data_IF_340312214769
#
_entry.id   IF_340312214769
#
_cell.length_a   1.000
_cell.length_b   1.000
_cell.length_c   1.000
_cell.angle_alpha   90.00
_cell.angle_beta   90.00
_cell.angle_gamma   90.00
#
_symmetry.space_group_name_H-M   'P 1'
#
loop_
_entity.id
_entity.type
_entity.pdbx_description
1 polymer ?
#
# COMPACT_ATOMS: atom_id res chain seq x y z
N UNK A 1 -26.55 7.08 -0.86
CA UNK A 1 -25.28 7.63 -1.91
C UNK A 1 -24.34 6.11 -2.60
N UNK A 2 -24.55 5.85 -3.43
CA UNK A 2 -23.95 4.72 -4.45
C UNK A 2 -22.63 5.83 -5.36
N UNK A 3 -21.41 5.32 -4.63
CA UNK A 3 -20.12 5.25 -5.56
C UNK A 3 -19.77 4.19 -6.47
N UNK A 4 -18.94 4.58 -7.39
CA UNK A 4 -18.43 3.95 -8.04
C UNK A 4 -16.77 3.82 -8.16
N UNK A 5 -16.33 2.67 -7.22
CA UNK A 5 -14.77 2.81 -7.09
C UNK A 5 -14.50 2.04 -7.99
N UNK A 6 -13.37 2.89 -8.53
CA UNK A 6 -12.14 2.67 -10.08
C UNK A 6 -11.08 2.25 -9.18
N UNK A 7 -10.21 1.19 -9.59
CA UNK A 7 -9.20 -0.04 -9.10
C UNK A 7 -8.77 -0.66 -10.29
N UNK A 8 -7.66 -0.57 -10.04
CA UNK A 8 -6.32 -1.10 -11.35
C UNK A 8 -6.98 -2.77 -11.59
N UNK A 9 -7.21 -3.01 -10.10
CA UNK A 9 -7.23 -4.67 -9.90
C UNK A 9 -9.00 -4.66 -9.01
N UNK A 10 -9.93 -5.42 -9.03
CA UNK A 10 -10.58 -5.75 -8.14
C UNK A 10 -10.80 -7.01 -7.37
N UNK A 11 -11.35 -6.74 -6.08
CA UNK A 11 -10.94 -7.86 -5.48
C UNK A 11 -11.56 -9.05 -5.83
N UNK A 12 -10.54 -9.88 -5.32
CA UNK A 12 -10.51 -11.79 -5.76
C UNK A 12 -10.71 -12.48 -4.44
N UNK A 13 -10.61 -12.22 -3.17
CA UNK A 13 -10.69 -12.51 -1.87
C UNK A 13 -9.49 -12.85 -1.26
N UNK A 14 -8.74 -12.61 -1.84
CA UNK A 14 -7.00 -12.95 -1.83
C UNK A 14 -6.19 -11.55 -1.63
N UNK A 15 -5.98 -11.90 -0.20
CA UNK A 15 -5.18 -10.45 0.47
C UNK A 15 -3.74 -10.38 0.27
N UNK A 16 -3.06 -10.93 -0.84
CA UNK A 16 -1.78 -11.53 -1.35
C UNK A 16 -0.94 -10.10 -0.93
N UNK A 17 -1.40 -8.66 -1.60
CA UNK A 17 -0.55 -6.98 -1.52
C UNK A 17 -1.29 -6.40 -1.08
N UNK A 18 -0.43 -5.80 -0.51
CA UNK A 18 -0.67 -4.57 0.67
C UNK A 18 -2.24 -3.54 -0.29
N UNK A 19 -1.87 -3.81 -1.70
CA UNK A 19 -2.84 -2.66 -2.69
C UNK A 19 -3.80 -3.54 -2.18
N UNK A 20 -4.16 -4.68 -2.09
CA UNK A 20 -5.40 -5.59 -2.00
C UNK A 20 -6.29 -5.43 -0.40
N UNK A 21 -5.09 -5.31 0.12
CA UNK A 21 -5.59 -5.20 2.10
C UNK A 21 -5.46 -3.63 1.92
N UNK A 22 -5.49 -2.89 1.47
CA UNK A 22 -5.68 -1.54 1.50
C UNK A 22 -7.34 -1.08 0.92
N UNK A 23 -7.37 -1.55 -0.42
CA UNK A 23 -8.61 -1.51 -1.30
C UNK A 23 -9.61 -2.32 -0.16
N UNK A 24 -9.33 -3.24 0.15
CA UNK A 24 -10.53 -4.23 1.29
C UNK A 24 -11.04 -3.28 2.52
N UNK A 25 -9.70 -2.95 3.09
CA UNK A 25 -10.22 -1.89 4.20
C UNK A 25 -11.25 -0.52 4.10
N UNK A 26 -10.79 0.22 2.53
CA UNK A 26 -11.21 1.40 2.04
C UNK A 26 -12.81 0.73 1.53
N UNK A 27 -13.26 -0.11 1.10
CA UNK A 27 -14.51 -0.55 0.53
C UNK A 27 -15.20 -0.86 1.37
N UNK A 28 -14.68 -1.81 2.84
CA UNK A 28 -15.08 -1.62 4.03
C UNK A 28 -16.07 -0.95 4.75
N UNK A 29 -14.84 -0.04 5.04
CA UNK A 29 -14.74 1.70 5.76
C UNK A 29 -16.36 2.47 5.16
N UNK A 30 -16.00 2.49 3.33
CA UNK A 30 -17.42 2.76 2.62
C UNK A 30 -18.71 2.34 2.63
N UNK A 31 -18.74 0.94 2.89
CA UNK A 31 -20.10 0.28 3.05
C UNK A 31 -20.90 0.41 4.21
N UNK A 32 -20.17 0.55 5.34
CA UNK A 32 -19.93 0.87 6.95
C UNK A 32 -20.47 2.12 7.07
N UNK A 33 -20.15 3.48 6.24
CA UNK A 33 -20.91 4.24 6.23
C UNK A 33 -22.15 4.51 5.52
N UNK A 34 -22.69 3.51 4.93
CA UNK A 34 -23.81 3.39 4.58
C UNK A 34 -23.59 3.47 3.13
N UNK A 35 -22.57 3.44 2.27
CA UNK A 35 -22.67 3.88 0.77
C UNK A 35 -22.77 2.54 0.10
N UNK A 36 -23.42 2.40 -1.08
CA UNK A 36 -23.68 1.17 -1.85
C UNK A 36 -22.38 1.22 -2.54
N UNK A 37 -21.53 0.56 -2.60
CA UNK A 37 -19.74 0.66 -3.43
C UNK A 37 -20.27 -0.92 -4.38
N UNK A 38 -20.42 0.26 -5.85
CA UNK A 38 -19.83 -0.89 -7.02
C UNK A 38 -18.08 -1.01 -7.20
N UNK A 39 -17.79 -1.81 -7.76
CA UNK A 39 -16.18 -2.09 -7.67
C UNK A 39 -16.15 -1.91 -9.61
N UNK A 40 -15.25 -1.20 -9.86
CA UNK A 40 -14.90 -1.64 -11.81
C UNK A 40 -13.40 -1.36 -11.45
N UNK A 41 -12.87 -2.59 -12.34
CA UNK A 41 -11.83 -2.38 -12.40
C UNK A 41 -11.04 -3.79 -13.55
N UNK A 42 -9.72 -4.29 -13.77
CA UNK A 42 -9.60 -5.72 -14.00
C UNK A 42 -9.28 -6.96 -13.12
N UNK A 43 -9.56 -7.87 -13.34
CA UNK A 43 -9.18 -9.48 -12.61
C UNK A 43 -7.88 -9.68 -13.08
N UNK A 44 -7.10 -10.64 -11.32
CA UNK A 44 -5.75 -11.71 -11.68
C UNK A 44 -6.75 -12.46 -12.92
N UNK A 45 -5.79 -12.97 -14.22
CA UNK A 45 -5.89 -13.84 -14.72
C UNK A 45 -6.29 -15.63 -13.80
N UNK A 46 -7.54 -16.22 -14.67
CA UNK A 46 -7.68 -17.40 -13.75
C UNK A 46 -8.69 -16.76 -12.37
N UNK A 47 -8.86 -15.50 -11.97
CA UNK A 47 -9.59 -15.49 -10.54
C UNK A 47 -11.11 -14.91 -11.09
N UNK A 48 -11.69 -15.11 -10.18
CA UNK A 48 -13.25 -14.55 -10.13
C UNK A 48 -13.26 -13.14 -8.96
N UNK A 49 -14.24 -12.37 -9.10
CA UNK A 49 -14.31 -11.73 -8.45
C UNK A 49 -14.63 -11.66 -6.93
N UNK A 50 -14.40 -11.66 -5.66
CA UNK A 50 -15.21 -12.08 -4.40
C UNK A 50 -16.72 -11.49 -4.32
N UNK A 51 -16.91 -10.67 -4.84
CA UNK A 51 -18.36 -9.65 -4.74
C UNK A 51 -18.81 -9.44 -6.29
N UNK A 52 -19.76 -10.72 -7.25
CA UNK A 52 -19.93 -10.36 -8.44
C UNK A 52 -20.61 -9.48 -8.54
N UNK A 53 -21.47 -9.84 -7.44
CA UNK A 53 -23.17 -8.79 -8.08
C UNK A 53 -22.36 -7.27 -7.81
N UNK A 54 -21.19 -6.44 -7.24
CA UNK A 54 -21.16 -5.35 -6.92
C UNK A 54 -19.47 -4.85 -7.75
N UNK A 55 -19.44 -6.17 -8.57
CA UNK A 55 -17.97 -5.99 -9.35
C UNK A 55 -18.21 -5.69 -11.22
N UNK A 56 -17.77 -5.01 -11.32
CA UNK A 56 -18.07 -4.94 -12.84
C UNK A 56 -16.46 -5.04 -13.12
N UNK A 57 -16.05 -6.40 -13.89
CA UNK A 57 -14.82 -6.78 -14.33
C UNK A 57 -14.58 -6.19 -15.92
N UNK A 58 -13.85 -5.35 -16.39
CA UNK A 58 -13.15 -5.07 -17.57
C UNK A 58 -12.50 -5.83 -18.54
N UNK A 59 -11.52 -7.27 -17.52
CA UNK A 59 -11.27 -8.16 -18.29
C UNK A 59 -9.95 -8.77 -17.58
N UNK A 60 -9.21 -9.69 -17.91
CA UNK A 60 -8.15 -10.40 -17.43
C UNK A 60 -6.74 -9.65 -17.52
N UNK A 61 -6.03 -8.91 -16.64
CA UNK A 61 -4.44 -8.32 -17.13
C UNK A 61 -3.81 -8.64 -15.61
N UNK A 62 -2.45 -9.21 -16.30
CA UNK A 62 -1.45 -9.41 -15.08
C UNK A 62 -0.88 -8.04 -15.11
N UNK A 63 -0.85 -7.23 -14.19
CA UNK A 63 -0.60 -5.99 -13.74
C UNK A 63 1.33 -5.95 -13.25
N UNK A 64 1.68 -7.25 -12.98
CA UNK A 64 3.09 -7.41 -12.81
C UNK A 64 3.83 -7.60 -13.77
N UNK A 65 5.35 -6.50 -13.78
CA UNK A 65 6.09 -6.32 -14.69
C UNK A 65 7.51 -7.79 -14.73
N UNK A 66 7.02 -8.31 -13.14
CA UNK A 66 7.80 -9.16 -13.20
C UNK A 66 7.57 -11.26 -14.03
N UNK A 67 6.13 -10.94 -14.34
CA UNK A 67 5.89 -12.30 -15.04
C UNK A 67 5.96 -11.85 -16.86
N UNK A 68 6.33 -10.97 -16.93
CA UNK A 68 5.98 -10.24 -18.42
C UNK A 68 7.56 -10.64 -19.43
N UNK A 69 7.40 -10.83 -20.36
CA UNK A 69 8.35 -10.70 -21.62
C UNK A 69 9.32 -9.45 -22.17
N UNK A 70 10.49 -9.64 -22.35
CA UNK A 70 11.07 -8.62 -22.60
C UNK A 70 10.05 -7.77 -24.07
N UNK A 71 9.62 -8.87 -25.39
CA UNK A 71 9.28 -7.85 -25.73
C UNK A 71 7.83 -7.58 -25.64
N UNK A 72 7.18 -7.60 -24.38
CA UNK A 72 5.99 -7.44 -23.84
C UNK A 72 6.51 -6.04 -23.09
N UNK A 73 7.33 -6.16 -22.41
CA UNK A 73 7.99 -5.04 -21.97
C UNK A 73 8.94 -3.64 -22.42
N UNK A 74 9.17 -4.19 -23.83
CA UNK A 74 9.65 -3.24 -24.90
C UNK A 74 8.56 -2.52 -25.49
N UNK A 75 7.46 -3.62 -25.59
CA UNK A 75 5.84 -2.95 -26.30
C UNK A 75 5.36 -1.70 -25.34
N UNK A 76 5.01 -2.36 -24.30
CA UNK A 76 4.39 -1.42 -23.31
C UNK A 76 5.98 -0.18 -22.91
N UNK A 77 6.90 -0.01 -22.80
CA UNK A 77 7.87 1.07 -23.13
C UNK A 77 7.54 2.08 -24.19
N UNK A 78 7.54 1.44 -25.50
CA UNK A 78 6.92 2.28 -26.44
C UNK A 78 5.93 2.84 -26.62
N UNK A 79 4.39 2.15 -26.17
CA UNK A 79 3.56 2.71 -26.28
C UNK A 79 3.05 3.66 -24.92
N UNK A 80 3.77 3.78 -24.01
CA UNK A 80 3.93 4.46 -22.93
C UNK A 80 4.24 5.67 -23.49
N UNK A 81 5.71 5.95 -23.98
CA UNK A 81 6.60 6.59 -24.60
C UNK A 81 5.16 7.64 -25.55
N UNK A 82 4.96 6.88 -26.42
CA UNK A 82 4.12 7.45 -27.98
C UNK A 82 2.78 7.75 -27.19
N UNK A 83 2.12 7.56 -26.08
CA UNK A 83 0.59 8.16 -25.58
C UNK A 83 1.29 9.10 -24.50
N UNK A 84 2.38 9.21 -24.11
CA UNK A 84 2.57 10.39 -22.68
C UNK A 84 1.81 9.69 -21.64
N UNK A 85 1.52 8.02 -21.49
CA UNK A 85 1.52 7.69 -20.32
C UNK A 85 2.10 6.97 -19.09
N UNK A 86 2.10 6.52 -18.61
CA UNK A 86 3.28 5.96 -17.18
C UNK A 86 3.20 4.57 -17.97
N UNK A 87 4.37 4.00 -17.21
CA UNK A 87 4.54 2.65 -17.50
C UNK A 87 3.60 1.78 -16.95
N UNK A 88 2.90 2.09 -15.74
CA UNK A 88 1.97 1.33 -15.17
C UNK A 88 0.25 1.72 -15.61
N UNK A 89 0.14 2.99 -16.08
CA UNK A 89 -1.60 3.55 -16.85
C UNK A 89 -1.35 2.39 -18.39
N UNK A 90 0.26 2.46 -19.40
CA UNK A 90 -0.40 1.58 -20.34
C UNK A 90 -0.61 0.18 -20.43
N UNK A 91 -0.43 -0.28 -19.44
CA UNK A 91 -0.42 -1.77 -19.10
C UNK A 91 -2.49 -1.92 -18.95
N UNK A 92 -2.90 -1.04 -18.55
CA UNK A 92 -4.48 -1.03 -18.00
C UNK A 92 -5.17 -0.64 -19.39
N UNK A 93 -4.53 0.09 -20.94
CA UNK A 93 -4.59 0.11 -22.33
C UNK A 93 -5.06 -0.89 -22.71
N UNK A 94 -5.22 -2.33 -22.10
CA UNK A 94 -5.74 -3.41 -22.67
C UNK A 94 -7.43 -3.12 -23.39
N UNK A 95 -7.94 -2.31 -22.39
CA UNK A 95 -9.18 -2.13 -22.90
C UNK A 95 -9.54 -0.78 -23.86
N UNK A 96 -10.40 0.00 -24.74
CA UNK A 96 -10.60 1.12 -25.38
C UNK A 96 -11.66 1.78 -24.25
N UNK A 97 -11.82 3.25 -24.52
CA UNK A 97 -12.28 4.17 -24.17
C UNK A 97 -14.15 3.80 -23.90
N UNK A 98 -14.86 3.19 -25.50
CA UNK A 98 -15.85 2.85 -25.68
C UNK A 98 -16.12 1.64 -24.30
N UNK A 99 -15.43 0.81 -24.31
CA UNK A 99 -15.33 -0.37 -23.51
C UNK A 99 -15.67 -0.07 -21.80
N UNK A 100 -14.33 0.89 -21.46
CA UNK A 100 -14.84 1.50 -20.05
C UNK A 100 -15.72 2.30 -20.07
N UNK A 101 -16.26 3.10 -20.64
CA UNK A 101 -17.46 3.89 -20.84
C UNK A 101 -18.73 3.44 -20.71
N UNK A 102 -18.90 1.77 -21.48
CA UNK A 102 -20.13 1.37 -21.64
C UNK A 102 -20.02 0.23 -20.24
N UNK A 103 -19.20 0.03 -19.47
CA UNK A 103 -19.08 -0.31 -18.28
C UNK A 103 -19.36 0.40 -16.97
N UNK A 104 -18.99 1.62 -17.56
CA UNK A 104 -19.67 2.31 -16.30
C UNK A 104 -21.24 2.60 -16.34
N UNK A 105 -21.42 2.44 -17.77
CA UNK A 105 -22.84 2.89 -17.78
C UNK A 105 -23.88 1.62 -17.19
N UNK A 106 -23.07 0.42 -17.60
CA UNK A 106 -23.60 -0.53 -16.93
C UNK A 106 -23.96 -1.04 -15.10
N UNK A 107 -23.05 0.59 -14.52
CA UNK A 107 -22.97 0.36 -13.07
C UNK A 107 -24.37 0.69 -12.52
N UNK A 108 -25.22 1.45 -13.46
CA UNK A 108 -26.08 2.23 -13.53
C UNK A 108 -25.86 3.62 -12.93
N UNK A 109 -27.35 4.26 -12.71
CA UNK A 109 -27.09 5.33 -11.73
C UNK A 109 -26.37 5.35 -10.48
N UNK A 110 -25.36 6.11 -10.61
CA UNK A 110 -24.51 6.55 -9.10
C UNK A 110 -24.15 8.26 -8.82
N UNK A 111 -23.53 8.68 -8.03
CA UNK A 111 -23.15 10.22 -7.18
C UNK A 111 -21.81 10.43 -7.82
N UNK A 112 -20.88 9.45 -7.92
CA UNK A 112 -19.73 9.81 -8.00
C UNK A 112 -18.88 8.92 -7.73
N UNK A 113 -17.54 9.17 -7.92
CA UNK A 113 -16.40 8.35 -8.24
C UNK A 113 -15.21 7.93 -7.14
N UNK A 114 -14.50 7.25 -6.72
CA UNK A 114 -13.47 7.13 -5.82
C UNK A 114 -12.44 6.48 -6.77
N UNK A 115 -11.69 7.01 -7.26
CA UNK A 115 -10.49 7.17 -7.95
C UNK A 115 -9.82 6.62 -7.16
N UNK A 116 -9.43 4.90 -7.01
CA UNK A 116 -8.37 4.68 -6.60
C UNK A 116 -7.06 4.38 -6.46
N UNK A 117 -5.96 5.25 -6.44
CA UNK A 117 -4.49 5.25 -6.86
C UNK A 117 -4.92 5.67 -8.36
N UNK A 118 -3.07 5.42 -9.06
CA UNK A 118 -3.38 6.83 -10.39
C UNK A 118 -3.29 5.81 -11.37
N UNK A 119 -3.01 4.46 -11.21
CA UNK A 119 -2.53 3.77 -12.72
C UNK A 119 -3.91 3.76 -13.49
N UNK A 120 -4.84 3.29 -13.10
CA UNK A 120 -6.58 2.92 -13.41
C UNK A 120 -7.01 4.51 -14.23
N UNK A 121 -7.18 5.42 -13.11
CA UNK A 121 -7.67 6.81 -12.87
C UNK A 121 -6.81 7.56 -14.01
N UNK A 122 -5.63 7.42 -14.09
CA UNK A 122 -4.41 8.07 -15.59
C UNK A 122 -4.80 6.91 -17.07
N UNK A 123 -4.83 6.06 -16.66
CA UNK A 123 -5.26 5.40 -17.61
C UNK A 123 -6.09 5.59 -18.53
N UNK A 124 -7.71 6.21 -18.02
CA UNK A 124 -8.70 6.94 -18.46
C UNK A 124 -9.49 8.03 -17.72
N UNK A 125 -8.21 9.09 -17.45
CA UNK A 125 -8.61 10.24 -16.98
C UNK A 125 -9.65 11.21 -16.65
N UNK A 126 -10.27 11.08 -18.72
CA UNK A 126 -11.23 11.46 -19.21
C UNK A 126 -12.67 11.06 -18.78
N UNK A 127 -12.60 9.70 -18.54
CA UNK A 127 -13.95 9.28 -18.43
C UNK A 127 -14.86 9.43 -17.20
N UNK A 128 -13.77 9.93 -15.67
CA UNK A 128 -13.78 10.28 -15.00
C UNK A 128 -14.43 11.60 -14.59
N UNK A 129 -14.83 12.40 -15.35
CA UNK A 129 -15.01 13.84 -15.54
C UNK A 129 -16.42 14.17 -15.36
N UNK A 130 -17.30 13.46 -15.54
CA UNK A 130 -18.35 14.10 -15.47
C UNK A 130 -19.12 13.73 -14.14
N UNK A 131 -18.76 13.25 -13.58
CA UNK A 131 -19.40 13.45 -12.02
C UNK A 131 -18.10 13.72 -10.75
N UNK A 132 -18.62 14.05 -9.94
CA UNK A 132 -17.69 14.55 -8.75
C UNK A 132 -16.88 13.26 -8.17
N UNK A 133 -15.68 13.40 -7.65
CA UNK A 133 -15.00 12.21 -7.01
C UNK A 133 -13.83 12.23 -5.89
N UNK A 134 -13.84 11.34 -5.60
CA UNK A 134 -12.67 11.34 -4.01
C UNK A 134 -11.75 11.12 -4.83
N UNK A 135 -10.36 11.04 -4.44
CA UNK A 135 -9.14 10.71 -4.89
C UNK A 135 -8.36 9.49 -3.95
N UNK A 136 -7.77 8.55 -3.57
CA UNK A 136 -7.13 7.58 -3.00
C UNK A 136 -5.84 7.62 -3.41
N UNK A 137 -5.10 8.33 -2.59
CA UNK A 137 -3.79 8.47 -2.94
C UNK A 137 -2.74 7.79 -2.21
N UNK A 138 -2.57 6.22 -2.74
CA UNK A 138 -1.88 5.05 -1.88
C UNK A 138 -0.26 5.21 -1.84
N UNK A 139 0.40 6.00 -2.27
CA UNK A 139 1.91 6.74 -2.31
C UNK A 139 1.78 7.77 -2.79
N UNK A 140 3.25 8.55 -2.62
CA UNK A 140 3.26 9.65 -3.49
C UNK A 140 4.23 8.97 -4.66
N UNK A 141 3.52 8.79 -6.09
CA UNK A 141 4.06 7.56 -6.90
C UNK A 141 5.31 8.44 -7.68
N UNK A 142 5.19 9.53 -8.02
CA UNK A 142 6.18 10.43 -8.25
C UNK A 142 7.57 10.83 -7.55
N UNK A 143 7.13 10.73 -6.32
CA UNK A 143 8.49 10.63 -5.01
C UNK A 143 8.91 8.91 -5.37
N UNK A 144 8.19 8.03 -5.38
CA UNK A 144 9.01 6.64 -5.17
C UNK A 144 9.83 6.39 -6.39
N UNK A 145 9.04 6.83 -7.70
CA UNK A 145 9.71 7.10 -8.80
C UNK A 145 11.09 7.70 -9.02
N UNK A 146 11.50 9.36 -8.23
CA UNK A 146 12.37 9.61 -8.43
C UNK A 146 13.25 9.06 -7.70
N UNK A 147 12.88 8.34 -6.60
CA UNK A 147 14.10 7.41 -5.57
C UNK A 147 14.38 6.26 -6.44
N UNK A 148 13.27 5.50 -7.14
CA UNK A 148 14.02 4.72 -7.86
C UNK A 148 15.01 4.94 -9.50
N UNK A 149 14.97 6.68 -9.60
CA UNK A 149 16.06 6.93 -10.38
C UNK A 149 17.41 7.47 -9.86
N UNK A 150 17.24 7.19 -8.72
CA UNK A 150 18.38 7.89 -7.71
C UNK A 150 19.35 6.69 -7.55
N UNK A 151 18.50 5.45 -7.38
CA UNK A 151 19.25 4.16 -6.74
C UNK A 151 19.35 3.55 -8.24
N UNK A 152 19.20 3.78 -9.24
CA UNK A 152 19.74 3.26 -10.76
C UNK A 152 20.88 3.11 -10.74
N UNK A 153 21.68 1.68 -11.44
CA UNK A 153 22.86 1.52 -11.63
C UNK A 153 23.41 1.89 -12.83
N UNK A 154 21.99 1.86 -13.95
CA UNK A 154 22.66 2.57 -15.65
C UNK A 154 22.05 3.99 -15.86
N UNK A 155 22.81 4.60 -16.49
CA UNK A 155 22.22 6.03 -17.37
C UNK A 155 20.53 5.75 -17.71
N UNK A 156 20.60 4.76 -18.69
CA UNK A 156 19.21 4.65 -19.15
C UNK A 156 17.71 4.15 -17.94
N UNK A 157 18.30 3.47 -17.17
CA UNK A 157 17.04 2.98 -16.46
C UNK A 157 16.92 4.93 -15.63
N UNK A 158 17.57 5.35 -15.29
CA UNK A 158 17.59 6.36 -14.67
C UNK A 158 17.44 7.39 -15.16
N UNK A 159 17.01 7.84 -16.56
CA UNK A 159 16.15 8.42 -17.68
C UNK A 159 15.01 7.98 -17.40
N UNK A 160 14.55 6.66 -17.84
CA UNK A 160 13.25 6.15 -18.04
C UNK A 160 12.92 6.41 -16.44
N UNK A 161 13.35 6.01 -15.42
CA UNK A 161 12.24 6.65 -13.81
C UNK A 161 12.05 8.09 -13.75
N UNK A 162 13.21 9.01 -14.33
CA UNK A 162 12.99 10.89 -14.57
C UNK A 162 12.07 11.00 -14.97
N UNK A 163 11.60 10.24 -16.22
CA UNK A 163 10.40 10.57 -17.34
C UNK A 163 9.15 10.03 -16.38
N UNK A 164 9.25 8.78 -15.96
CA UNK A 164 8.00 7.94 -14.79
C UNK A 164 7.59 8.92 -13.86
N UNK A 165 8.82 9.89 -13.09
CA UNK A 165 8.59 10.52 -12.36
C UNK A 165 7.63 12.26 -12.46
N UNK A 166 8.24 12.42 -14.02
CA UNK A 166 7.58 13.51 -14.34
C UNK A 166 5.88 13.33 -14.76
N UNK A 167 5.60 12.24 -15.04
CA UNK A 167 4.05 11.93 -15.68
C UNK A 167 3.53 12.08 -14.39
N UNK A 168 4.09 11.30 -13.70
CA UNK A 168 3.20 10.55 -12.44
C UNK A 168 3.00 11.78 -11.42
N UNK A 169 4.12 13.37 -11.33
CA UNK A 169 4.06 14.36 -10.76
C UNK A 169 2.30 14.88 -11.82
N UNK A 170 2.71 15.56 -12.73
CA UNK A 170 1.77 16.04 -13.36
C UNK A 170 0.42 14.85 -13.58
N UNK A 171 0.13 13.89 -13.59
CA UNK A 171 -0.60 13.02 -13.66
C UNK A 171 -1.33 13.28 -11.82
N UNK A 172 -0.77 13.35 -11.13
CA UNK A 172 -1.01 13.13 -9.46
C UNK A 172 -1.31 14.61 -8.88
N UNK A 173 -0.72 15.53 -9.25
CA UNK A 173 -1.25 17.02 -9.37
C UNK A 173 -2.69 17.17 -10.22
N UNK A 174 -3.11 16.92 -11.39
CA UNK A 174 -4.02 16.88 -12.13
C UNK A 174 -6.11 16.07 -11.39
N UNK A 175 -5.16 14.69 -11.02
CA UNK A 175 -6.05 14.20 -10.38
C UNK A 175 -6.26 15.06 -8.79
N UNK A 176 -5.38 15.36 -7.93
CA UNK A 176 -5.85 16.01 -6.61
C UNK A 176 -6.70 17.33 -6.49
N UNK A 177 -6.10 18.01 -7.77
CA UNK A 177 -6.50 19.02 -7.97
C UNK A 177 -8.27 18.93 -8.41
N UNK A 178 -8.41 18.11 -9.23
CA UNK A 178 -9.90 17.85 -9.74
C UNK A 178 -11.01 16.90 -8.65
N UNK A 179 -10.38 16.36 -7.73
CA UNK A 179 -11.03 15.70 -6.84
C UNK A 179 -11.47 16.75 -5.78
N UNK A 180 -13.22 16.39 -5.19
CA UNK A 180 -13.71 17.28 -4.52
C UNK A 180 -12.65 16.66 -2.97
N UNK A 181 -12.39 15.80 -2.55
CA UNK A 181 -11.88 15.18 -1.45
C UNK A 181 -10.40 14.06 -1.90
N UNK A 182 -9.02 14.75 -1.29
CA UNK A 182 -7.91 13.41 -1.56
C UNK A 182 -7.97 12.39 -0.13
N UNK A 183 -7.77 11.44 -0.49
CA UNK A 183 -7.28 10.78 0.94
C UNK A 183 -5.98 10.20 0.64
N UNK A 184 -5.12 10.45 1.64
CA UNK A 184 -3.83 9.66 1.43
C UNK A 184 -3.18 8.55 2.36
N UNK A 185 -2.20 7.89 2.45
CA UNK A 185 -2.38 6.48 3.51
C UNK A 185 -1.38 7.57 4.66
N UNK A 186 -0.70 8.66 4.41
CA UNK A 186 0.40 9.34 5.72
C UNK A 186 0.20 10.85 5.56
N UNK A 187 0.25 11.41 6.73
CA UNK A 187 0.06 12.73 6.77
C UNK A 187 1.24 13.27 5.94
N UNK A 188 2.44 12.63 5.77
CA UNK A 188 3.89 13.27 5.10
C UNK A 188 3.58 13.52 3.33
N UNK A 189 2.14 12.49 2.88
CA UNK A 189 2.05 12.23 1.87
C UNK A 189 1.08 13.75 1.16
N UNK A 190 0.51 14.00 2.36
CA UNK A 190 -0.67 15.06 2.28
C UNK A 190 0.45 16.43 1.51
N UNK A 191 1.45 16.65 1.88
CA UNK A 191 1.93 18.03 1.63
C UNK A 191 2.60 17.50 0.51
N UNK A 192 3.47 16.41 -0.06
CA UNK A 192 3.79 16.43 -1.21
C UNK A 192 2.93 16.63 -2.10
N UNK A 193 1.53 15.79 -1.57
CA UNK A 193 0.58 15.69 -3.31
C UNK A 193 0.32 17.57 -3.31
N UNK A 194 0.50 18.41 -2.49
CA UNK A 194 -0.45 19.97 -2.73
C UNK A 194 -1.48 19.79 -2.15
N UNK A 195 -1.53 18.78 -1.19
CA UNK A 195 -3.31 18.46 -0.58
C UNK A 195 -3.54 18.93 0.97
N UNK A 196 -2.25 19.83 2.04
CA UNK A 196 -2.25 19.80 3.19
C UNK A 196 -3.13 20.10 3.76
N UNK A 197 -4.26 21.18 3.30
CA UNK A 197 -5.05 21.29 3.60
C UNK A 197 -6.42 20.34 4.66
N UNK A 198 -6.94 20.58 5.35
CA UNK A 198 -7.92 19.58 6.24
C UNK A 198 -9.46 19.55 5.30
N UNK A 199 -9.09 21.02 4.52
CA UNK A 199 -10.51 20.94 3.99
C UNK A 199 -10.92 20.33 2.39
N UNK A 200 -9.47 19.78 1.88
CA UNK A 200 -8.95 18.98 0.39
C UNK A 200 -8.73 17.49 1.24
N UNK A 201 -7.99 17.01 1.86
CA UNK A 201 -7.68 15.83 2.17
C UNK A 201 -7.56 15.60 3.63
N UNK A 202 -7.77 14.23 3.91
CA UNK A 202 -7.26 13.57 5.41
C UNK A 202 -6.60 12.29 5.26
N UNK A 203 -5.76 11.61 6.16
CA UNK A 203 -4.88 10.28 6.13
C UNK A 203 -5.75 9.42 6.51
N UNK A 204 -6.45 8.23 5.91
CA UNK A 204 -6.84 6.86 5.72
C UNK A 204 -6.18 6.11 6.50
N UNK A 205 -6.34 5.72 8.47
CA UNK A 205 -5.56 4.96 8.96
C UNK A 205 -5.88 3.47 8.92
N UNK A 206 -4.89 2.67 8.04
CA UNK A 206 -5.62 1.34 7.82
C UNK A 206 -5.72 0.37 8.97
N UNK A 207 -6.44 -0.87 8.18
CA UNK A 207 -6.82 -2.21 9.23
C UNK A 207 -5.63 -3.15 8.06
N UNK A 208 -5.34 -4.19 9.12
CA UNK A 208 -5.20 -5.66 7.73
C UNK A 208 -5.98 -6.52 7.77
N UNK A 209 -7.36 -6.51 8.51
CA UNK A 209 -8.18 -7.44 8.89
C UNK A 209 -9.45 -6.51 9.00
N UNK A 210 -10.77 -7.57 8.42
CA UNK A 210 -11.82 -6.86 9.18
C UNK A 210 -12.38 -7.12 10.49
N UNK A 211 -12.05 -7.74 10.76
CA UNK A 211 -11.97 -8.29 12.49
C UNK A 211 -11.38 -7.73 13.37
N UNK A 212 -11.20 -7.65 14.47
CA UNK A 212 -10.42 -7.45 15.64
C UNK A 212 -9.79 -8.91 15.61
N UNK A 213 -8.32 -8.76 16.20
CA UNK A 213 -7.43 -9.85 16.70
C UNK A 213 -8.16 -10.54 17.76
N UNK A 214 -8.24 -11.92 17.86
CA UNK A 214 -8.72 -12.16 19.32
C UNK A 214 -7.53 -11.97 20.23
N UNK A 215 -7.75 -11.56 21.76
CA UNK A 215 -6.62 -11.60 22.79
C UNK A 215 -5.81 -12.85 22.35
N UNK A 216 -4.21 -13.03 22.71
CA UNK A 216 -3.42 -14.14 22.66
C UNK A 216 -2.98 -14.31 23.75
N UNK A 217 -2.90 -15.75 23.49
CA UNK A 217 -2.05 -16.95 24.08
C UNK A 217 -0.71 -17.07 23.78
N UNK A 218 -0.16 -17.30 25.22
CA UNK A 218 1.22 -17.35 25.14
C UNK A 218 1.96 -17.96 23.50
N UNK A 219 2.86 -17.46 23.04
CA UNK A 219 3.37 -17.88 22.07
C UNK A 219 4.57 -18.47 21.83
N UNK A 220 4.96 -19.41 21.58
CA UNK A 220 6.02 -20.19 20.97
C UNK A 220 6.90 -19.54 20.55
N UNK A 221 8.28 -18.79 21.12
CA UNK A 221 9.27 -18.37 20.45
C UNK A 221 10.26 -19.31 19.81
N UNK A 222 10.30 -18.77 18.09
CA UNK A 222 11.56 -20.25 17.65
C UNK A 222 12.79 -19.30 17.27
N UNK A 223 12.60 -17.52 17.03
CA UNK A 223 13.66 -16.91 16.83
C UNK A 223 13.80 -15.65 17.93
N UNK A 224 14.80 -15.19 17.89
CA UNK A 224 14.66 -13.63 18.45
C UNK A 224 14.15 -12.86 17.64
N UNK A 225 14.40 -12.38 16.27
CA UNK A 225 13.66 -11.60 15.24
C UNK A 225 13.03 -11.96 14.37
N UNK A 226 11.69 -11.73 13.44
CA UNK A 226 11.42 -12.11 12.14
C UNK A 226 11.49 -10.84 11.10
N UNK A 227 11.45 -10.77 9.89
CA UNK A 227 10.95 -9.90 8.85
C UNK A 227 9.99 -10.89 7.68
N UNK A 228 9.90 -10.08 7.42
CA UNK A 228 8.66 -10.62 5.99
C UNK A 228 8.33 -9.41 4.90
N UNK A 229 9.01 -9.77 3.74
CA UNK A 229 7.91 -9.18 2.48
C UNK A 229 8.58 -9.56 0.94
N UNK A 230 8.44 -8.59 0.51
CA UNK A 230 8.59 -8.58 -0.81
C UNK A 230 9.91 -7.55 -0.75
N UNK A 231 11.42 -8.21 -0.94
CA UNK A 231 12.63 -7.44 -0.89
C UNK A 231 12.85 -7.58 -2.63
N UNK A 232 11.96 -7.84 -3.69
CA UNK A 232 12.58 -7.38 -4.59
C UNK A 232 11.66 -6.01 -5.01
N UNK A 233 10.89 -5.21 -4.36
CA UNK A 233 10.27 -3.90 -4.28
C UNK A 233 11.45 -3.12 -3.26
N UNK A 234 12.01 -2.14 -4.55
CA UNK A 234 13.03 -1.34 -3.47
C UNK A 234 13.26 -0.43 -2.67
N UNK A 235 11.57 0.19 -1.99
CA UNK A 235 11.86 0.63 -0.76
C UNK A 235 12.25 -0.23 0.32
N UNK A 236 11.65 -1.64 0.53
CA UNK A 236 11.38 -2.75 1.25
C UNK A 236 13.35 -2.97 1.42
N UNK A 237 14.07 -2.97 0.23
CA UNK A 237 15.11 -3.68 -0.06
C UNK A 237 16.01 -2.39 0.56
N UNK A 238 16.07 -1.20 0.20
CA UNK A 238 16.42 -0.21 1.24
C UNK A 238 16.59 -0.61 2.59
N UNK A 239 15.25 -0.50 3.05
CA UNK A 239 15.24 -0.59 4.20
C UNK A 239 16.04 -2.18 4.86
N UNK A 240 16.15 -3.29 4.50
CA UNK A 240 16.59 -4.50 4.60
C UNK A 240 18.58 -4.41 4.35
N UNK A 241 18.59 -4.05 2.72
CA UNK A 241 19.86 -3.51 3.52
C UNK A 241 20.57 -2.66 4.60
N UNK A 242 19.76 -1.22 4.77
CA UNK A 242 20.21 -0.70 6.09
C UNK A 242 20.25 -1.73 7.49
N UNK A 243 19.33 -2.81 7.27
CA UNK A 243 19.44 -3.32 8.54
C UNK A 243 20.28 -4.19 8.90
N UNK A 244 20.82 -5.17 7.45
CA UNK A 244 21.45 -6.44 7.63
C UNK A 244 22.88 -5.62 7.72
N UNK A 245 23.10 -4.07 7.19
CA UNK A 245 24.61 -3.80 6.75
C UNK A 245 25.14 -2.83 7.96
N UNK A 246 23.59 -2.52 8.77
CA UNK A 246 24.19 -1.10 10.08
C UNK A 246 23.57 -1.69 11.00
N UNK A 247 22.40 -2.52 11.45
CA UNK A 247 21.82 -2.86 12.76
C UNK A 247 22.72 -4.27 13.09
N UNK A 248 22.66 -5.10 12.25
CA UNK A 248 22.82 -6.55 12.37
C UNK A 248 24.46 -6.67 13.03
N UNK A 249 25.42 -6.05 12.67
CA UNK A 249 26.97 -6.13 13.15
C UNK A 249 26.18 -5.69 14.72
N UNK A 250 26.39 -4.86 15.42
CA UNK A 250 25.81 -4.60 16.77
C UNK A 250 24.95 -5.42 17.33
N UNK A 251 24.51 -6.64 16.81
CA UNK A 251 23.57 -7.64 17.48
C UNK A 251 24.72 -8.77 18.02
N UNK A 252 24.51 -9.45 18.89
CA UNK A 252 25.29 -10.59 19.95
C UNK A 252 25.26 -11.54 19.03
N UNK A 253 26.63 -12.76 18.54
CA UNK A 253 26.58 -13.61 17.75
C UNK A 253 25.33 -14.34 17.64
N UNK A 254 24.45 -14.82 19.14
CA UNK A 254 23.42 -15.62 18.91
C UNK A 254 22.20 -15.21 18.80
N UNK A 255 22.41 -13.80 18.25
CA UNK A 255 20.32 -13.36 17.96
C UNK A 255 20.06 -13.78 16.61
N UNK A 256 18.97 -14.99 16.92
CA UNK A 256 18.69 -15.70 15.77
C UNK A 256 17.83 -14.77 14.85
N UNK A 257 17.82 -14.21 13.50
CA UNK A 257 17.22 -13.62 12.63
C UNK A 257 16.60 -14.67 11.40
N UNK A 258 15.60 -14.51 11.40
CA UNK A 258 14.54 -15.05 9.81
C UNK A 258 14.15 -14.33 9.30
N UNK A 259 14.39 -14.17 8.04
CA UNK A 259 14.10 -12.95 6.58
C UNK A 259 13.24 -14.13 5.69
N UNK A 260 12.12 -14.29 5.57
CA UNK A 260 10.41 -14.40 5.00
C UNK A 260 10.40 -13.31 3.63
N UNK A 261 9.73 -13.87 2.83
CA UNK A 261 9.32 -12.97 1.71
C UNK A 261 10.26 -13.62 -0.18
N UNK A 262 9.71 -12.96 -0.81
CA UNK A 262 10.15 -12.55 -2.00
C UNK A 262 11.85 -12.38 -1.87
N UNK A 263 12.48 -12.90 -2.33
CA UNK A 263 14.15 -12.52 -2.20
C UNK A 263 14.74 -12.07 -3.88
N UNK A 264 15.40 -11.36 -4.20
CA UNK A 264 16.18 -12.34 -5.30
C UNK A 264 17.74 -13.39 -4.26
N UNK A 265 18.16 -13.76 -5.71
CA UNK A 265 19.00 -14.85 -5.13
C UNK A 265 20.39 -14.75 -4.65
N UNK A 266 20.92 -13.15 -4.94
CA UNK A 266 21.94 -12.49 -4.16
C UNK A 266 21.82 -11.95 -2.89
N UNK A 267 21.33 -11.69 -2.35
CA UNK A 267 20.78 -11.45 -1.23
C UNK A 267 21.69 -12.40 -0.02
N UNK A 268 22.70 -11.85 1.00
CA UNK A 268 23.54 -12.22 2.22
C UNK A 268 23.20 -11.43 2.91
N UNK A 269 23.64 -12.47 4.26
CA UNK A 269 24.31 -11.79 5.22
C UNK A 269 25.45 -12.23 5.82
N UNK A 270 26.67 -11.40 6.32
CA UNK A 270 27.93 -11.72 6.97
C UNK A 270 27.37 -12.75 8.28
N UNK A 271 26.46 -12.11 8.84
CA UNK A 271 25.73 -12.61 10.37
C UNK A 271 25.61 -13.74 10.33
N UNK A 272 26.12 -14.87 11.57
CA UNK A 272 26.02 -16.48 11.07
C UNK A 272 24.53 -17.09 11.41
N UNK A 273 23.48 -16.04 12.25
CA UNK A 273 22.48 -16.48 12.70
C UNK A 273 21.06 -16.20 11.63
N UNK A 274 21.77 -15.53 10.90
CA UNK A 274 20.58 -14.72 9.78
C UNK A 274 20.06 -15.73 8.60
N UNK A 275 18.94 -16.43 8.79
CA UNK A 275 18.23 -17.47 7.94
C UNK A 275 17.45 -16.51 6.79
N UNK A 276 17.57 -17.09 5.76
CA UNK A 276 16.69 -16.42 4.73
C UNK A 276 16.30 -17.35 4.07
N UNK A 277 14.75 -17.55 4.36
CA UNK A 277 13.62 -18.99 4.96
C UNK A 277 12.73 -18.89 3.43
N UNK A 278 12.79 -17.97 2.61
CA UNK A 278 12.08 -17.42 1.40
C UNK A 278 10.75 -17.57 2.01
N UNK A 279 10.01 -18.11 0.76
CA UNK A 279 8.63 -17.73 1.15
C UNK A 279 7.44 -18.97 1.91
N UNK A 280 7.33 -18.70 2.79
CA UNK A 280 6.39 -19.10 4.22
C UNK A 280 4.77 -19.35 3.75
N UNK A 281 4.29 -20.64 4.36
CA UNK A 281 2.82 -20.61 4.06
C UNK A 281 1.78 -19.89 4.68
N UNK A 282 2.12 -19.31 5.84
CA UNK A 282 1.50 -18.90 7.25
C UNK A 282 2.46 -17.51 7.22
N UNK A 283 2.07 -16.14 7.20
CA UNK A 283 2.79 -14.83 7.14
C UNK A 283 2.42 -14.68 8.87
N UNK A 284 1.54 -15.09 9.03
CA UNK A 284 0.82 -14.33 10.34
C UNK A 284 1.59 -15.34 11.67
N UNK A 285 1.41 -16.97 10.95
CA UNK A 285 2.34 -17.58 12.40
C UNK A 285 4.17 -17.49 12.29
N UNK A 286 4.32 -16.90 11.36
CA UNK A 286 5.83 -16.74 11.12
C UNK A 286 6.50 -15.82 11.67
N UNK A 287 5.49 -14.72 11.82
CA UNK A 287 6.05 -13.50 12.84
C UNK A 287 5.40 -13.39 14.08
N UNK A 288 4.80 -14.44 14.17
CA UNK A 288 4.18 -14.78 15.30
C UNK A 288 5.65 -16.10 16.31
N UNK A 289 6.25 -16.43 15.63
CA UNK A 289 7.26 -17.23 16.36
C UNK A 289 8.26 -16.20 16.38
N UNK A 290 8.39 -14.92 16.35
CA UNK A 290 9.41 -14.28 16.82
C UNK A 290 9.32 -13.49 18.07
N UNK A 291 10.24 -13.40 18.83
CA UNK A 291 9.98 -12.34 19.80
C UNK A 291 10.29 -11.40 20.05
N UNK A 292 10.68 -10.44 18.61
CA UNK A 292 10.62 -8.93 18.48
C UNK A 292 9.99 -9.03 17.11
N UNK A 293 9.93 -8.07 16.49
CA UNK A 293 9.52 -7.74 14.87
C UNK A 293 10.58 -6.37 14.59
N UNK A 294 11.13 -6.23 14.27
CA UNK A 294 12.30 -5.55 13.34
C UNK A 294 11.49 -4.93 12.34
N UNK A 295 10.89 -3.27 12.26
CA UNK A 295 10.41 -2.51 11.34
C UNK A 295 11.48 -1.45 11.00
N UNK A 296 11.40 -1.85 9.33
CA UNK A 296 13.31 -1.35 9.33
C UNK A 296 12.62 -0.46 7.91
N UNK A 297 11.95 0.41 7.66
CA UNK A 297 11.77 1.02 6.55
C UNK A 297 12.61 2.51 6.98
N UNK A 298 13.51 2.98 6.08
CA UNK A 298 13.95 3.92 5.78
C UNK A 298 13.33 4.98 4.48
N UNK A 299 13.33 4.36 3.51
CA UNK A 299 12.80 5.12 1.99
C UNK A 299 11.25 4.30 2.21
N UNK A 300 10.30 4.92 0.74
CA UNK A 300 9.41 4.86 0.45
C UNK A 300 7.99 5.75 1.41
N UNK A 301 6.95 5.86 0.51
CA UNK A 301 5.82 6.94 0.96
C UNK A 301 4.33 5.86 1.34
N UNK A 302 3.49 6.39 1.22
CA UNK A 302 2.07 5.40 1.79
C UNK A 302 2.41 4.98 3.41
N UNK A 303 1.91 3.77 3.63
CA UNK A 303 1.75 3.37 4.94
C UNK A 303 2.30 2.57 4.45
N UNK A 304 2.81 1.25 5.85
CA UNK A 304 3.63 0.20 6.08
C UNK A 304 2.37 -1.22 6.81
N UNK A 305 2.29 -1.68 6.18
CA UNK A 305 1.02 -2.69 6.02
C UNK A 305 1.52 -3.79 7.56
N UNK A 306 2.89 -4.10 7.18
CA UNK A 306 3.69 -5.36 7.58
C UNK A 306 3.49 -4.46 9.58
N UNK A 307 3.74 -2.79 9.48
CA UNK A 307 3.59 -2.01 10.81
C UNK A 307 2.13 -2.54 11.39
N UNK A 308 1.50 -2.23 10.83
CA UNK A 308 -0.38 -2.48 11.26
C UNK A 308 -0.59 -3.51 11.65
N UNK A 309 0.11 -4.29 10.95
CA UNK A 309 -0.28 -6.29 11.49
C UNK A 309 0.52 -6.19 12.37
N UNK A 310 1.78 -5.92 12.66
CA UNK A 310 2.18 -6.33 13.85
C UNK A 310 1.70 -5.40 15.50
N UNK A 311 1.23 -4.46 14.92
CA UNK A 311 0.54 -3.93 16.16
C UNK A 311 -0.84 -4.58 16.38
N UNK A 312 -1.63 -4.93 15.67
CA UNK A 312 -2.97 -5.85 15.31
C UNK A 312 -2.77 -6.90 15.64
N UNK A 313 -1.24 -7.80 16.02
CA UNK A 313 -0.73 -8.44 16.60
C UNK A 313 -0.73 -8.77 17.72
N UNK A 314 -0.12 -7.35 18.22
CA UNK A 314 -0.04 -7.27 19.87
C UNK A 314 1.73 -7.43 19.88
N UNK A 315 2.31 -7.68 18.88
CA UNK A 315 3.84 -8.19 18.76
C UNK A 315 4.87 -6.91 18.98
N UNK A 316 5.50 -7.43 20.19
CA UNK A 316 6.92 -6.30 20.36
C UNK A 316 7.49 -5.81 18.89
N UNK A 317 7.85 -4.83 18.78
CA UNK A 317 8.60 -4.37 17.77
C UNK A 317 9.67 -2.98 18.37
N UNK A 318 10.76 -2.72 17.33
CA UNK A 318 11.53 -1.80 17.11
C UNK A 318 11.77 -1.43 15.45
N UNK A 319 11.16 0.06 15.54
CA UNK A 319 10.87 0.58 14.47
C UNK A 319 11.85 1.87 14.09
N UNK A 320 11.97 2.32 12.96
CA UNK A 320 12.74 3.79 12.44
C UNK A 320 11.26 4.32 12.32
N UNK A 321 11.46 5.76 12.92
CA UNK A 321 10.49 7.10 12.53
C UNK A 321 9.84 6.68 11.27
N UNK A 322 10.71 6.09 9.82
CA UNK A 322 10.07 6.08 9.20
C UNK A 322 8.89 4.96 8.72
N UNK A 323 9.30 3.80 9.71
CA UNK A 323 8.41 2.69 9.61
C UNK A 323 6.78 3.08 10.47
N UNK A 324 6.83 4.07 10.76
CA UNK A 324 5.67 4.39 11.80
C UNK A 324 4.75 5.27 11.02
N UNK A 325 5.26 5.91 9.58
CA UNK A 325 4.46 6.52 8.67
C UNK A 325 2.36 6.02 8.79
N UNK A 326 1.84 7.32 8.69
CA UNK A 326 0.54 6.79 8.76
C UNK A 326 -0.07 6.05 9.98
N UNK A 327 0.65 6.08 10.81
CA UNK A 327 0.28 5.31 11.75
C UNK A 327 -0.06 6.70 13.41
N UNK A 328 -1.17 6.57 13.62
CA UNK A 328 -1.63 8.22 14.82
C UNK A 328 -1.04 7.31 16.14
N UNK A 329 -1.44 6.42 16.59
CA UNK A 329 -1.32 5.40 17.48
C UNK A 329 -0.32 4.03 17.57
N UNK A 330 0.95 4.83 18.46
CA UNK A 330 2.10 3.70 18.79
C UNK A 330 1.33 2.70 19.81
N UNK A 331 1.30 1.40 20.15
CA UNK A 331 1.60 0.51 20.94
C UNK A 331 2.57 0.54 21.72
N UNK A 332 2.49 0.40 23.46
CA UNK A 332 3.54 0.95 24.51
C UNK A 332 4.77 -0.24 24.41
N UNK A 333 4.30 -1.27 23.23
CA UNK A 333 5.67 -2.26 23.18
C UNK A 333 6.32 -2.17 21.63
N UNK A 334 6.05 -0.96 21.22
CA UNK A 334 7.37 -0.46 20.14
C UNK A 334 7.84 0.42 20.34
N UNK A 335 9.18 -0.09 20.22
CA UNK A 335 10.76 1.16 20.46
C UNK A 335 10.82 2.18 19.38
N UNK A 336 11.08 3.01 19.39
CA UNK A 336 11.40 3.85 18.32
C UNK A 336 13.02 4.51 18.03
N UNK A 337 13.49 3.81 17.22
CA UNK A 337 15.47 4.89 17.14
C UNK A 337 15.54 4.50 15.23
N UNK A 338 15.77 5.35 14.91
CA UNK A 338 16.94 5.48 13.60
C UNK A 338 18.27 5.18 13.48
N UNK A 339 19.11 5.35 14.78
CA UNK A 339 20.61 5.00 15.28
C UNK A 339 20.67 3.29 15.45
N UNK A 340 21.18 2.95 14.43
CA UNK A 340 21.58 1.44 13.96
C UNK A 340 21.71 0.64 15.77
N UNK A 341 22.91 1.65 16.51
CA UNK A 341 23.30 0.48 17.53
C UNK A 341 22.07 0.32 18.57
N UNK A 342 21.84 1.71 19.08
CA UNK A 342 20.19 1.68 20.18
C UNK A 342 19.48 0.86 19.20
N UNK A 343 18.96 0.40 17.63
CA UNK A 343 18.05 -0.32 17.32
C UNK A 343 18.43 -1.73 17.59
N UNK A 344 19.78 -2.14 17.48
CA UNK A 344 19.95 -3.42 17.92
C UNK A 344 20.24 -3.80 19.50
N UNK A 345 20.24 -2.80 20.46
CA UNK A 345 19.86 -2.65 21.86
C UNK A 345 18.79 -2.89 22.42
N UNK A 346 17.77 -2.31 21.41
CA UNK A 346 16.57 -2.17 22.06
C UNK A 346 15.85 -3.40 21.25
N UNK A 347 16.56 -4.23 19.92
CA UNK A 347 15.68 -5.72 19.85
C UNK A 347 16.07 -6.93 20.33
N UNK A 348 17.38 -6.52 21.35
CA UNK A 348 17.83 -7.40 22.06
C UNK A 348 16.74 -7.03 23.85
N UNK A 349 17.10 -6.41 24.23
CA UNK A 349 15.88 -5.93 25.12
C UNK A 349 14.65 -6.59 25.11
N UNK A 350 14.10 -6.23 23.72
CA UNK A 350 12.21 -6.94 23.33
C UNK A 350 12.69 -8.43 23.48
N UNK A 351 13.67 -9.24 22.97
CA UNK A 351 13.73 -10.09 22.71
C UNK A 351 13.76 -11.05 23.88
N UNK A 352 14.70 -10.65 25.06
CA UNK A 352 14.83 -11.09 26.42
C UNK A 352 13.60 -11.13 27.37
N UNK A 353 12.77 -9.97 26.83
CA UNK A 353 11.45 -9.90 27.87
C UNK A 353 10.63 -9.60 26.95
N UNK A 354 10.03 -10.74 26.31
CA UNK A 354 8.82 -10.71 25.40
C UNK A 354 7.15 -10.31 25.61
N UNK A 355 7.22 -9.15 25.71
CA UNK A 355 5.98 -8.25 26.30
C UNK A 355 4.54 -7.98 24.71
N UNK A 356 3.87 -9.24 24.80
CA UNK A 356 3.03 -9.30 24.18
C UNK A 356 1.77 -7.79 24.84
N UNK A 357 0.86 -7.20 23.77
CA UNK A 357 -0.13 -6.32 23.77
C UNK A 357 -1.31 -6.91 23.94
N UNK A 358 -2.49 -5.99 24.41
CA UNK A 358 -3.86 -5.97 23.18
C UNK A 358 -3.77 -5.40 21.77
N UNK A 359 -3.54 -6.34 20.89
CA UNK A 359 -3.48 -5.38 19.41
C UNK A 359 -4.36 -4.90 19.22
N UNK A 360 -6.00 -5.76 19.49
CA UNK A 360 -7.27 -5.25 19.42
C UNK A 360 -7.89 -3.98 19.71
N UNK A 361 -6.93 -3.23 20.46
CA UNK A 361 -7.18 -1.81 21.41
C UNK A 361 -6.42 -1.02 20.00
N UNK A 362 -5.51 -1.64 19.30
CA UNK A 362 -4.81 -0.80 18.42
C UNK A 362 -6.07 -0.78 17.04
N UNK A 363 -6.56 -2.07 16.83
CA UNK A 363 -7.41 -2.70 15.62
C UNK A 363 -8.83 -1.57 15.91
N UNK A 364 -9.40 -1.26 16.63
CA UNK A 364 -10.27 -0.69 16.96
C UNK A 364 -10.04 1.15 17.06
N UNK A 365 -9.26 1.68 17.35
CA UNK A 365 -8.71 2.77 17.65
C UNK A 365 -8.52 2.99 15.93
N UNK A 366 -7.95 2.11 15.31
CA UNK A 366 -7.56 1.88 13.53
C UNK A 366 -8.93 2.36 12.73
N UNK A 367 -10.19 1.79 13.05
CA UNK A 367 -11.30 1.02 12.36
C UNK A 367 -12.27 3.04 12.84
N UNK A 368 -12.41 3.44 14.13
CA UNK A 368 -12.73 4.31 14.45
C UNK A 368 -11.79 5.38 13.75
N UNK A 369 -10.87 6.19 13.12
CA UNK A 369 -10.30 7.00 12.91
C UNK A 369 -10.46 6.79 11.28
N UNK A 370 -10.52 5.70 10.64
CA UNK A 370 -11.18 5.28 9.45
C UNK A 370 -12.22 6.58 8.57
N UNK A 371 -13.24 5.26 9.83
CA UNK A 371 -14.58 5.90 9.61
C UNK A 371 -14.74 7.47 9.79
N UNK A 372 -14.71 7.46 10.45
CA UNK A 372 -14.60 9.30 10.76
C UNK A 372 -13.73 10.03 9.39
N UNK A 373 -12.52 9.55 8.97
CA UNK A 373 -11.53 9.76 7.74
C UNK A 373 -12.83 9.90 6.49
N UNK A 374 -13.34 8.47 5.89
CA UNK A 374 -14.25 8.45 5.74
C UNK A 374 -15.41 9.08 5.52
N UNK A 375 -16.44 9.52 6.56
CA UNK A 375 -17.59 10.16 6.85
C UNK A 375 -16.47 11.72 6.59
N UNK A 376 -15.47 12.03 7.05
CA UNK A 376 -15.38 13.41 6.03
C UNK A 376 -15.68 13.66 4.64
N UNK A 377 -14.61 12.78 3.91
CA UNK A 377 -15.05 12.57 2.43
C UNK A 377 -15.68 12.70 1.88
N UNK A 378 -16.59 11.36 2.35
CA UNK A 378 -18.25 11.77 1.82
C UNK A 378 -18.86 13.06 1.95
N UNK A 379 -18.39 13.90 3.33
CA UNK A 379 -19.48 14.93 3.11
C UNK A 379 -19.07 16.16 2.68
N UNK A 380 -17.73 16.34 2.21
CA UNK A 380 -16.42 16.90 1.17
C UNK A 380 -17.04 16.66 -0.21
N UNK A 381 -17.26 15.44 -0.59
CA UNK A 381 -17.98 15.20 -1.85
C UNK A 381 -19.63 15.43 -2.43
N UNK A 382 -19.77 15.77 -1.09
CA UNK A 382 -21.35 16.50 -1.22
C UNK A 382 -22.77 15.63 -1.45
N UNK A 383 -23.38 16.29 -1.79
CA UNK A 383 -25.17 15.65 -2.14
C UNK A 383 -24.86 16.55 -3.43
N UNK A 384 -25.30 14.91 -4.59
CA UNK A 384 -25.24 15.01 -5.57
C UNK A 384 -26.31 15.71 -6.33
N UNK A 385 -26.67 17.15 -6.52
CA UNK A 385 -28.29 17.39 -6.40
C UNK A 385 -28.23 19.12 -6.61
N UNK A 386 -27.88 19.60 -7.77
CA UNK A 386 -28.16 21.02 -8.17
C UNK A 386 -27.45 22.08 -8.43
N UNK A 387 -26.03 21.62 -9.01
CA UNK A 387 -25.25 22.33 -9.54
C UNK A 387 -25.44 22.77 -10.95
N UNK A 388 -26.30 21.76 -12.02
CA UNK A 388 -26.32 21.42 -13.56
C UNK A 388 -27.93 21.64 -13.39
N UNK A 389 -28.25 23.49 -13.24
CA UNK A 389 -29.32 23.90 -13.75
C UNK A 389 -29.58 25.55 -13.29
N UNK A 390 -28.39 26.56 -13.52
CA UNK A 390 -28.15 27.45 -13.07
C UNK A 390 -27.28 28.19 -14.18
#
# INVERSE_FOLDING_TARGET
MHLLFATSIVPDGALASGYEIANAAIIAALRRAGVRVTVIGFIWPGKAPSDPENTIVLGAVDVRTESASARQKLAWLGKAVLSGLTFASVKLRAVSDSEVRAAIERAGPFDGYVLNSVQFAGAFEKLFADRPSIFVAHNVEHGSAKENAAAANSRFQRLLFAREARLLKTMEERLCRRARFVFTLAEEDRAALGVASDDRSAVLPLVTTATAPKPVKPRRIDCDAALIGTWTWQPNRIGLDWFLEKVVPHLRRSFRIRVAGNMPSDITSAHPDVEFVGRVSDAQNFVRGAAVIPLISTAGSGVQLKTIETFELGLPSVATSRSLRGIDHRPANCFITDDPAAFAGALEAAAADVRDVDGSAFHRRQIKALDAAIRLGLEKLGPVGKEVFA
#
